data_IF_296315578120
#
_entry.id   IF_296315578120
#
_cell.length_a   1.000
_cell.length_b   1.000
_cell.length_c   1.000
_cell.angle_alpha   90.00
_cell.angle_beta   90.00
_cell.angle_gamma   90.00
#
_symmetry.space_group_name_H-M   'P 1'
#
loop_
_entity.id
_entity.type
_entity.pdbx_description
1 polymer ?
#
# COMPACT_ATOMS: atom_id res chain seq x y z
N UNK A 1 46.52 -11.93 44.57
CA UNK A 1 45.99 -11.18 43.04
C UNK A 1 45.44 -12.35 42.08
N UNK A 2 44.01 -12.68 42.67
CA UNK A 2 42.94 -13.51 41.99
C UNK A 2 42.22 -13.55 41.44
N UNK A 3 41.85 -13.32 40.58
CA UNK A 3 40.22 -13.12 39.80
C UNK A 3 39.54 -13.74 39.63
N UNK A 4 38.62 -13.79 40.40
CA UNK A 4 36.92 -14.74 40.54
C UNK A 4 36.35 -14.54 39.31
N UNK A 5 36.12 -14.80 38.23
CA UNK A 5 35.61 -15.34 36.95
C UNK A 5 34.07 -15.91 37.84
N UNK A 6 33.50 -15.18 38.67
CA UNK A 6 31.76 -15.49 38.50
C UNK A 6 31.39 -15.61 37.26
N UNK A 7 31.73 -16.81 36.49
CA UNK A 7 30.55 -16.82 35.15
C UNK A 7 28.87 -17.50 35.90
N UNK A 8 28.08 -16.26 35.91
CA UNK A 8 26.89 -16.06 36.37
C UNK A 8 26.23 -16.81 34.97
N UNK A 9 25.43 -18.32 35.07
CA UNK A 9 25.05 -18.54 34.36
C UNK A 9 23.27 -18.01 33.94
N UNK A 10 23.65 -17.77 32.50
CA UNK A 10 22.24 -17.26 32.01
C UNK A 10 21.58 -18.55 32.47
N UNK A 11 20.30 -17.97 32.84
CA UNK A 11 19.01 -18.75 33.42
C UNK A 11 18.32 -18.82 31.71
N UNK A 12 18.44 -19.74 31.52
CA UNK A 12 17.63 -19.78 30.40
C UNK A 12 16.15 -19.87 30.66
N UNK A 13 15.00 -18.93 30.13
CA UNK A 13 13.58 -18.75 30.99
C UNK A 13 13.42 -20.43 30.34
N UNK A 14 12.62 -21.32 31.49
CA UNK A 14 12.08 -22.37 30.64
C UNK A 14 10.40 -21.70 30.78
N UNK A 15 9.99 -21.47 29.82
CA UNK A 15 8.68 -21.51 28.92
C UNK A 15 8.47 -21.68 27.72
N UNK A 16 7.94 -22.93 27.09
CA UNK A 16 7.47 -22.43 26.07
C UNK A 16 6.42 -21.92 25.86
N UNK A 17 6.08 -20.23 26.35
CA UNK A 17 5.48 -19.16 25.96
C UNK A 17 4.75 -19.67 24.64
N UNK A 18 4.09 -19.82 24.13
CA UNK A 18 3.24 -20.27 22.86
C UNK A 18 3.59 -18.73 22.10
N UNK A 19 4.29 -18.88 21.86
CA UNK A 19 4.54 -17.73 20.77
C UNK A 19 3.24 -17.33 19.68
N UNK A 20 2.29 -16.08 20.53
CA UNK A 20 1.19 -16.33 19.72
C UNK A 20 1.18 -15.30 18.32
N UNK A 21 2.63 -14.55 18.06
CA UNK A 21 2.61 -14.00 16.83
C UNK A 21 2.88 -14.85 15.57
N UNK A 22 3.65 -16.19 16.05
CA UNK A 22 3.48 -16.78 14.84
C UNK A 22 2.63 -17.83 14.79
N UNK A 23 2.04 -18.37 16.34
CA UNK A 23 0.80 -18.98 16.06
C UNK A 23 -0.45 -19.23 16.41
N UNK A 24 -1.48 -17.81 16.85
CA UNK A 24 -2.40 -17.13 16.43
C UNK A 24 -2.09 -15.61 16.49
N UNK A 25 -2.07 -15.18 15.64
CA UNK A 25 -1.78 -13.70 15.33
C UNK A 25 -2.92 -13.27 15.80
N UNK A 26 -4.72 -13.53 15.36
CA UNK A 26 -5.83 -12.46 16.25
C UNK A 26 -5.46 -12.75 17.52
N UNK A 27 -5.21 -14.13 18.14
CA UNK A 27 -5.45 -13.76 19.29
C UNK A 27 -4.19 -12.87 20.09
N UNK A 28 -3.12 -12.83 19.56
CA UNK A 28 -1.85 -12.19 19.53
C UNK A 28 -1.93 -10.56 19.44
N UNK A 29 -2.63 -10.04 18.75
CA UNK A 29 -3.61 -8.93 18.57
C UNK A 29 -4.36 -8.41 19.66
N UNK A 30 -4.74 -8.75 19.83
CA UNK A 30 -5.86 -8.82 20.90
C UNK A 30 -5.57 -9.00 22.66
N UNK A 31 -4.39 -9.78 22.63
CA UNK A 31 -3.56 -9.83 23.96
C UNK A 31 -2.77 -7.86 24.17
N UNK A 32 -1.89 -8.07 22.49
CA UNK A 32 -1.40 -6.59 22.99
C UNK A 32 -2.26 -5.16 22.73
N UNK A 33 -3.40 -5.47 22.56
CA UNK A 33 -4.74 -4.21 23.25
C UNK A 33 -4.63 -3.99 23.89
N UNK A 34 -5.05 -5.45 24.96
CA UNK A 34 -5.43 -5.50 26.00
C UNK A 34 -3.92 -4.76 27.32
N UNK A 35 -3.15 -5.15 26.63
CA UNK A 35 -1.72 -4.33 27.71
C UNK A 35 -1.86 -3.02 27.70
N UNK A 36 -2.19 -2.79 25.97
CA UNK A 36 -1.61 -0.80 25.71
C UNK A 36 -2.66 -0.34 26.84
N UNK A 37 -3.95 -1.06 26.53
CA UNK A 37 -5.13 -0.38 26.94
C UNK A 37 -5.25 -0.29 29.00
N UNK A 38 -4.21 -1.46 29.59
CA UNK A 38 -4.09 -1.20 30.24
C UNK A 38 -3.01 -0.80 31.31
N UNK A 39 -2.24 -0.28 30.13
CA UNK A 39 -0.78 0.36 30.73
C UNK A 39 0.30 -0.70 30.99
N UNK A 40 0.08 -2.13 30.51
CA UNK A 40 1.27 -3.05 31.33
C UNK A 40 2.13 -2.75 30.01
N UNK A 41 2.78 -1.94 30.16
CA UNK A 41 4.33 -1.65 29.39
C UNK A 41 5.35 -2.72 28.80
N UNK A 42 5.60 -3.27 30.50
CA UNK A 42 6.58 -4.54 29.91
C UNK A 42 6.17 -5.61 29.64
N UNK A 43 4.51 -6.08 29.51
CA UNK A 43 4.04 -7.19 28.55
C UNK A 43 3.83 -6.98 27.51
N UNK A 44 4.38 -5.81 26.82
CA UNK A 44 4.11 -5.58 25.48
C UNK A 44 5.37 -6.12 24.06
N UNK A 45 5.07 -6.82 23.93
CA UNK A 45 5.75 -7.61 22.55
C UNK A 45 5.65 -6.43 21.29
N UNK A 46 7.33 -5.13 22.37
CA UNK A 46 7.49 -4.26 21.71
C UNK A 46 7.83 -4.62 19.92
N UNK A 47 8.88 -5.69 19.68
CA UNK A 47 9.57 -5.75 18.65
C UNK A 47 8.13 -6.09 17.46
N UNK A 48 7.82 -6.58 17.62
CA UNK A 48 6.77 -7.47 16.69
C UNK A 48 5.24 -6.13 16.71
N UNK A 49 5.19 -5.69 17.69
CA UNK A 49 4.33 -4.30 17.43
C UNK A 49 4.60 -3.11 16.88
N UNK A 50 5.96 -2.97 16.46
CA UNK A 50 6.95 -1.96 15.96
C UNK A 50 6.79 -2.35 14.43
N UNK A 51 7.15 -3.92 14.00
CA UNK A 51 7.04 -4.00 13.10
C UNK A 51 5.32 -4.17 12.41
N UNK A 52 4.35 -4.70 13.02
CA UNK A 52 3.23 -4.64 12.71
C UNK A 52 2.54 -3.18 12.23
N UNK A 53 2.87 -1.81 12.99
CA UNK A 53 3.10 -0.43 13.06
C UNK A 53 3.25 -0.31 11.39
N UNK A 54 4.72 -0.92 11.31
CA UNK A 54 5.24 0.15 10.16
C UNK A 54 4.63 -0.83 8.83
N UNK A 55 3.94 -1.82 9.03
CA UNK A 55 3.14 -2.48 8.42
C UNK A 55 2.09 -2.40 7.53
N UNK A 56 1.48 -1.37 8.54
CA UNK A 56 -0.01 -0.43 8.28
C UNK A 56 0.19 0.38 7.28
N UNK A 57 1.83 1.27 7.95
CA UNK A 57 2.14 2.33 6.63
C UNK A 57 2.57 2.21 5.54
N UNK A 58 3.32 0.91 5.23
CA UNK A 58 3.28 0.54 3.93
C UNK A 58 2.27 0.17 3.60
N UNK A 59 0.71 -0.57 4.01
CA UNK A 59 0.05 -0.35 2.94
C UNK A 59 -0.90 0.45 2.36
N UNK A 60 -1.05 1.71 3.43
CA UNK A 60 -1.45 2.73 2.99
C UNK A 60 -0.53 3.44 1.46
N UNK A 61 0.78 3.14 1.45
CA UNK A 61 1.73 3.29 0.05
C UNK A 61 1.13 2.29 -0.82
N UNK A 62 0.93 0.81 -0.67
CA UNK A 62 0.55 0.07 -1.47
C UNK A 62 -1.03 0.17 -2.24
N UNK A 63 -1.83 0.55 -1.15
CA UNK A 63 -2.76 0.92 -1.75
C UNK A 63 -3.20 2.06 -2.50
N UNK A 64 -2.23 3.23 -2.36
CA UNK A 64 -1.98 4.47 -3.21
C UNK A 64 -1.44 4.14 -4.87
N UNK A 65 -0.75 2.79 -4.89
CA UNK A 65 0.02 2.52 -5.67
C UNK A 65 -0.75 1.61 -6.96
N UNK A 66 -1.68 0.35 -6.23
CA UNK A 66 -2.69 -0.23 -6.64
C UNK A 66 -3.82 0.77 -7.34
N UNK A 67 -4.54 1.60 -6.60
CA UNK A 67 -5.08 2.27 -7.53
C UNK A 67 -4.69 3.47 -8.21
N UNK A 68 -4.05 3.91 -8.20
CA UNK A 68 -3.05 4.77 -9.40
C UNK A 68 -2.42 3.79 -10.58
N UNK A 69 -2.08 2.52 -10.24
CA UNK A 69 -2.31 1.78 -11.66
C UNK A 69 -3.46 1.09 -12.51
N UNK A 70 -4.74 1.02 -11.49
CA UNK A 70 -6.17 0.77 -12.13
C UNK A 70 -6.26 2.37 -12.84
N UNK A 71 -6.43 3.46 -12.30
CA UNK A 71 -6.52 4.63 -12.40
C UNK A 71 -5.85 4.64 -14.50
N UNK A 72 -4.47 5.05 -13.86
CA UNK A 72 -3.71 5.17 -15.08
C UNK A 72 -3.78 4.14 -16.32
N UNK A 73 -3.76 2.77 -16.17
CA UNK A 73 -4.46 2.02 -17.22
C UNK A 73 -5.27 1.97 -17.66
N UNK A 74 -6.86 2.91 -16.92
CA UNK A 74 -7.77 3.41 -17.70
C UNK A 74 -7.82 4.28 -18.69
N UNK A 75 -6.80 5.49 -17.87
CA UNK A 75 -6.50 6.35 -18.43
C UNK A 75 -6.15 6.17 -19.95
N UNK A 76 -4.95 5.17 -20.33
CA UNK A 76 -4.40 4.93 -20.94
C UNK A 76 -5.53 3.89 -21.50
N UNK A 77 -6.25 3.13 -21.73
CA UNK A 77 -7.17 2.05 -22.83
C UNK A 77 -8.07 3.41 -23.04
N UNK A 78 -8.33 4.83 -22.35
CA UNK A 78 -9.16 5.76 -23.14
C UNK A 78 -8.50 6.51 -23.87
N UNK A 79 -7.64 6.84 -23.81
CA UNK A 79 -6.38 7.30 -24.99
C UNK A 79 -6.35 6.75 -26.33
N UNK A 80 -5.90 5.20 -25.64
CA UNK A 80 -4.95 4.44 -27.05
C UNK A 80 -6.02 3.65 -27.85
N UNK A 81 -7.07 3.39 -26.93
CA UNK A 81 -8.58 2.72 -27.61
C UNK A 81 -9.79 3.55 -28.05
N UNK A 82 -10.02 4.52 -28.77
CA UNK A 82 -11.15 5.28 -28.45
C UNK A 82 -12.34 4.48 -28.86
N UNK A 83 -11.91 3.39 -29.73
CA UNK A 83 -13.29 2.56 -30.18
C UNK A 83 -13.62 1.79 -28.80
N UNK A 84 -13.16 1.56 -28.08
CA UNK A 84 -13.53 0.48 -26.80
C UNK A 84 -13.82 1.44 -25.59
N UNK A 85 -13.93 2.66 -25.73
CA UNK A 85 -14.49 3.23 -24.78
C UNK A 85 -15.37 3.23 -24.48
N UNK A 86 -16.22 3.15 -23.26
CA UNK A 86 -17.42 3.16 -22.62
C UNK A 86 -17.47 3.36 -21.22
N UNK A 87 -19.01 3.37 -20.93
CA UNK A 87 -19.63 3.33 -19.19
C UNK A 87 -18.97 2.70 -18.09
N UNK A 88 -18.02 1.66 -18.58
CA UNK A 88 -17.58 1.06 -17.42
C UNK A 88 -16.15 1.58 -16.99
N UNK A 89 -15.63 1.45 -18.52
CA UNK A 89 -13.97 2.61 -18.36
C UNK A 89 -14.52 3.90 -17.59
N UNK A 90 -15.44 4.48 -17.98
CA UNK A 90 -15.34 5.71 -17.00
C UNK A 90 -15.79 5.79 -15.55
N UNK A 91 -16.83 4.84 -15.21
CA UNK A 91 -17.09 4.32 -14.12
C UNK A 91 -15.86 3.88 -13.37
N UNK A 92 -15.03 3.50 -13.63
CA UNK A 92 -13.70 3.07 -13.08
C UNK A 92 -13.12 3.97 -12.66
N UNK A 93 -12.96 4.91 -13.78
CA UNK A 93 -11.48 5.95 -13.60
C UNK A 93 -12.47 7.55 -12.10
N UNK A 94 -13.81 7.03 -12.28
CA UNK A 94 -14.23 7.85 -11.24
C UNK A 94 -14.05 7.48 -10.27
N UNK A 95 -14.47 6.18 -10.22
CA UNK A 95 -14.11 5.67 -8.48
C UNK A 95 -12.60 5.58 -8.41
N UNK A 96 -11.70 5.50 -9.30
CA UNK A 96 -10.53 5.49 -8.23
C UNK A 96 -9.79 6.76 -7.98
N UNK A 97 -10.66 7.86 -8.70
CA UNK A 97 -9.91 9.24 -8.71
C UNK A 97 -10.88 9.57 -6.78
N UNK A 98 -12.11 9.42 -6.74
CA UNK A 98 -12.92 9.06 -5.58
C UNK A 98 -11.83 8.16 -4.29
N UNK A 99 -11.57 7.22 -4.76
CA UNK A 99 -11.15 6.70 -3.54
C UNK A 99 -9.61 6.86 -3.53
N UNK A 100 -8.95 7.47 -4.60
CA UNK A 100 -7.36 8.07 -4.46
C UNK A 100 -7.40 8.85 -3.39
N UNK A 101 -8.85 10.23 -3.28
CA UNK A 101 -8.98 11.54 -2.81
C UNK A 101 -9.33 11.15 -1.66
N UNK A 102 -10.28 10.39 -1.52
CA UNK A 102 -10.34 9.55 0.48
C UNK A 102 -8.88 9.29 0.80
N UNK A 103 -8.46 8.59 0.01
CA UNK A 103 -6.82 8.02 1.00
C UNK A 103 -6.11 9.03 1.34
N UNK A 104 -5.85 10.47 0.33
CA UNK A 104 -5.17 11.43 0.61
C UNK A 104 -5.77 12.20 1.75
N UNK A 105 -6.96 12.15 1.87
CA UNK A 105 -7.60 12.98 2.66
C UNK A 105 -7.38 12.49 4.56
N UNK A 106 -7.47 10.99 4.44
CA UNK A 106 -7.13 10.35 5.46
C UNK A 106 -6.05 10.18 5.75
N UNK A 107 -4.68 10.42 4.93
CA UNK A 107 -3.38 10.41 5.08
C UNK A 107 -2.98 10.95 4.34
N UNK A 108 -3.21 12.54 4.92
CA UNK A 108 -2.03 13.74 3.91
C UNK A 108 -0.79 13.95 3.95
N UNK A 109 0.10 12.61 4.89
CA UNK A 109 1.55 12.88 4.54
C UNK A 109 1.77 11.91 3.04
N UNK A 110 0.62 10.94 2.24
CA UNK A 110 1.20 10.48 1.30
C UNK A 110 1.11 11.44 -0.05
N UNK A 111 0.60 12.41 0.18
CA UNK A 111 0.41 13.51 -1.18
C UNK A 111 1.98 13.75 -1.37
N UNK A 112 3.08 13.90 -0.74
CA UNK A 112 4.42 14.21 -1.15
C UNK A 112 5.02 12.99 -1.75
N UNK A 113 4.28 11.60 -2.01
CA UNK A 113 4.65 10.44 -2.32
C UNK A 113 4.05 10.59 -3.80
N UNK A 114 3.36 11.18 -4.06
CA UNK A 114 2.53 10.95 -5.36
C UNK A 114 3.31 10.82 -6.49
N UNK A 115 4.38 11.53 -7.09
CA UNK A 115 5.00 11.62 -8.05
C UNK A 115 5.56 10.30 -8.25
N UNK A 116 6.37 9.76 -7.10
CA UNK A 116 7.04 8.32 -6.83
C UNK A 116 5.63 7.46 -7.00
N UNK A 117 4.83 7.67 -6.23
CA UNK A 117 3.97 6.23 -6.53
C UNK A 117 3.12 6.16 -8.02
N UNK A 118 3.15 7.52 -8.75
CA UNK A 118 2.97 7.42 -9.84
C UNK A 118 3.52 6.82 -10.92
N UNK A 119 5.31 6.98 -10.76
CA UNK A 119 6.04 6.38 -11.32
C UNK A 119 6.38 4.70 -11.27
N UNK A 120 6.17 4.16 -10.01
CA UNK A 120 5.87 2.55 -9.52
C UNK A 120 4.38 1.73 -9.48
N UNK A 121 3.40 3.28 -10.19
CA UNK A 121 2.45 2.22 -10.47
C UNK A 121 2.22 2.32 -12.08
N UNK A 122 3.23 2.66 -12.61
CA UNK A 122 2.92 2.62 -14.42
C UNK A 122 2.97 1.40 -14.51
N UNK A 123 4.01 0.34 -14.23
CA UNK A 123 4.09 -1.08 -14.63
C UNK A 123 3.02 -1.89 -14.29
N UNK A 124 2.13 -1.57 -13.14
CA UNK A 124 1.01 -1.94 -12.61
C UNK A 124 0.25 -1.62 -13.93
N UNK A 125 -0.27 -0.40 -14.29
CA UNK A 125 -0.88 0.37 -15.66
C UNK A 125 -0.48 -0.19 -16.38
N UNK A 126 0.29 -0.53 -17.25
CA UNK A 126 1.21 -1.47 -18.51
C UNK A 126 0.65 -2.47 -18.93
N UNK A 127 1.02 -3.17 -17.51
CA UNK A 127 0.68 -4.72 -17.27
C UNK A 127 -1.29 -4.80 -17.31
N UNK A 128 -2.27 -4.27 -16.77
CA UNK A 128 -3.65 -4.13 -16.97
C UNK A 128 -3.49 -3.66 -18.61
N UNK A 129 -3.65 -2.96 -19.37
CA UNK A 129 -3.55 -2.37 -20.29
C UNK A 129 -3.11 -3.32 -21.21
N UNK A 130 -1.93 -4.06 -21.59
CA UNK A 130 -1.86 -5.50 -22.26
C UNK A 130 -2.62 -6.66 -21.83
N UNK A 131 -3.18 -6.74 -20.99
CA UNK A 131 -4.35 -7.93 -20.59
C UNK A 131 -5.41 -7.49 -20.85
N UNK A 132 -5.82 -6.35 -20.85
CA UNK A 132 -7.04 -6.05 -21.27
C UNK A 132 -7.86 -5.64 -22.60
N UNK A 133 -6.82 -5.39 -23.40
CA UNK A 133 -6.71 -4.95 -24.70
C UNK A 133 -5.79 -5.55 -25.98
N UNK A 134 -6.02 -5.27 -26.92
CA UNK A 134 -5.16 -5.55 -28.26
C UNK A 134 -3.81 -4.78 -28.32
N UNK A 135 -3.63 -4.16 -27.35
CA UNK A 135 -1.99 -3.50 -27.63
C UNK A 135 -1.14 -4.30 -26.80
N UNK A 136 0.02 -3.95 -27.20
CA UNK A 136 1.64 -4.78 -26.51
C UNK A 136 1.98 -3.42 -25.76
N UNK A 137 3.00 -4.11 -25.25
CA UNK A 137 4.10 -3.05 -24.50
C UNK A 137 4.74 -2.09 -25.21
N UNK A 138 5.02 -2.12 -26.73
CA UNK A 138 5.50 -1.45 -27.68
C UNK A 138 4.83 -0.16 -28.42
N UNK A 139 3.20 -0.52 -28.25
CA UNK A 139 2.24 0.35 -28.32
C UNK A 139 2.15 1.71 -27.33
N UNK A 140 2.44 1.63 -26.40
CA UNK A 140 2.56 2.41 -25.30
C UNK A 140 3.23 3.63 -24.85
N UNK A 141 3.62 4.46 -24.29
CA UNK A 141 4.25 5.41 -23.56
C UNK A 141 5.67 4.45 -22.70
N UNK A 142 7.25 4.42 -22.72
CA UNK A 142 7.75 4.14 -22.00
C UNK A 142 7.54 4.72 -20.41
N UNK A 143 7.13 6.06 -20.06
CA UNK A 143 6.86 6.31 -18.70
C UNK A 143 5.06 7.05 -19.22
N UNK A 144 5.02 7.23 -18.21
CA UNK A 144 3.34 7.66 -17.58
C UNK A 144 3.11 9.12 -18.69
N UNK A 145 2.74 9.07 -19.29
CA UNK A 145 2.53 10.59 -20.18
C UNK A 145 1.75 11.52 -19.49
N UNK A 146 1.06 11.58 -18.28
CA UNK A 146 0.18 12.24 -17.27
C UNK A 146 1.05 12.73 -16.32
N UNK A 147 0.47 13.84 -16.18
CA UNK A 147 1.16 14.58 -14.72
C UNK A 147 -0.16 14.23 -13.42
N UNK A 148 0.39 13.98 -12.34
CA UNK A 148 -0.38 14.06 -11.07
C UNK A 148 -1.73 14.96 -10.99
N UNK A 149 -1.70 16.00 -11.72
CA UNK A 149 -2.77 17.06 -11.94
C UNK A 149 -3.83 16.18 -12.73
N UNK A 150 -3.38 16.24 -13.81
CA UNK A 150 -4.03 15.53 -14.91
C UNK A 150 -4.92 13.98 -14.66
N UNK A 151 -4.13 13.34 -13.94
CA UNK A 151 -4.07 12.42 -13.06
C UNK A 151 -5.71 12.21 -12.11
N UNK A 152 -5.76 12.90 -11.63
CA UNK A 152 -6.59 13.35 -10.25
C UNK A 152 -7.81 14.46 -10.54
N UNK A 153 -7.52 15.00 -11.75
CA UNK A 153 -8.86 16.00 -12.64
C UNK A 153 -9.59 14.99 -13.21
N UNK A 154 -11.04 15.02 -12.27
CA UNK A 154 -11.86 14.89 -12.55
C UNK A 154 -12.67 15.17 -14.21
N UNK A 155 -12.03 16.54 -14.84
CA UNK A 155 -12.49 16.72 -15.86
C UNK A 155 -11.54 16.12 -17.17
N UNK A 156 -10.25 15.43 -16.57
CA UNK A 156 -9.25 14.84 -17.83
C UNK A 156 -10.14 13.32 -17.78
N UNK A 157 -9.41 12.61 -19.51
CA UNK A 157 -9.55 13.35 -20.31
C UNK A 157 -10.69 14.48 -20.58
N UNK A 158 -10.42 15.74 -21.48
CA UNK A 158 -11.98 16.56 -21.66
C UNK A 158 -12.97 15.81 -22.99
N UNK A 159 -12.66 14.86 -23.26
CA UNK A 159 -13.90 13.89 -23.54
C UNK A 159 -14.63 12.90 -23.07
N UNK A 160 -14.50 13.52 -22.05
CA UNK A 160 -14.80 12.62 -20.45
C UNK A 160 -16.32 13.39 -20.30
N UNK A 161 -17.04 14.82 -20.35
CA UNK A 161 -18.29 15.50 -20.23
C UNK A 161 -18.97 14.86 -21.27
#
# INVERSE_FOLDING_TARGET
>A
MLESKLGLPKLKSPDLAINLYDTDFYAWTLEQSKFLSLGQWQSLDIENLAEEIESLGKQQKQELRNRLGVLIGHLLKWEFQPELRGKSWRATIREQRDRINLLLTDNPSLKSYLDQAVSEAYELALSLVVRETPLDYPDLPSDCPYSVTQILDPKFPVQFL
#
